data_IF_907751012148
#
_entry.id   IF_907751012148
#
_cell.length_a   1.000
_cell.length_b   1.000
_cell.length_c   1.000
_cell.angle_alpha   90.00
_cell.angle_beta   90.00
_cell.angle_gamma   90.00
#
_symmetry.space_group_name_H-M   'P 1'
#
loop_
_entity.id
_entity.type
_entity.pdbx_description
1 polymer ?
#
# COMPACT_ATOMS: atom_id res chain seq x y z
N UNK A 1 -23.93 -17.08 16.01
CA UNK A 1 -22.68 -16.37 15.40
C UNK A 1 -22.61 -15.16 15.68
N UNK A 2 -21.80 -14.40 15.89
CA UNK A 2 -22.16 -12.78 15.58
C UNK A 2 -21.65 -12.70 14.09
N UNK A 3 -22.79 -11.90 13.84
CA UNK A 3 -22.31 -11.35 12.31
C UNK A 3 -21.25 -10.72 11.95
N UNK A 4 -20.79 -9.87 12.62
CA UNK A 4 -19.78 -9.30 12.52
C UNK A 4 -18.65 -9.83 12.02
N UNK A 5 -18.41 -10.82 13.30
CA UNK A 5 -17.47 -12.13 13.22
C UNK A 5 -17.18 -12.96 11.71
N UNK A 6 -18.82 -13.42 11.13
CA UNK A 6 -19.04 -13.58 10.20
C UNK A 6 -18.57 -12.75 8.94
N UNK A 7 -18.76 -11.60 8.80
CA UNK A 7 -18.30 -10.59 7.88
C UNK A 7 -16.79 -10.75 8.05
N UNK A 8 -16.36 -10.87 8.77
CA UNK A 8 -14.55 -10.52 8.96
C UNK A 8 -14.12 -11.51 8.14
N UNK A 9 -14.41 -13.11 8.67
CA UNK A 9 -14.30 -14.40 8.01
C UNK A 9 -14.50 -14.18 6.23
N UNK A 10 -15.14 -13.65 5.98
CA UNK A 10 -15.92 -13.66 4.37
C UNK A 10 -15.07 -12.69 3.96
N UNK A 11 -14.35 -11.32 4.68
CA UNK A 11 -13.24 -10.71 4.11
C UNK A 11 -11.85 -11.27 4.25
N UNK A 12 -11.49 -12.45 4.86
CA UNK A 12 -10.56 -13.09 4.55
C UNK A 12 -10.20 -13.87 3.35
N UNK A 13 -11.44 -14.82 3.50
CA UNK A 13 -11.75 -15.60 2.14
C UNK A 13 -11.69 -14.72 1.03
N UNK A 14 -12.46 -13.27 0.86
CA UNK A 14 -12.32 -12.58 -0.26
C UNK A 14 -11.45 -11.83 -0.55
N UNK A 15 -10.36 -12.06 0.59
CA UNK A 15 -9.23 -11.28 0.32
C UNK A 15 -9.39 -9.87 -0.02
N UNK A 16 -10.37 -9.04 1.03
CA UNK A 16 -10.80 -7.66 0.79
C UNK A 16 -10.07 -7.08 2.40
N UNK A 17 -8.80 -6.71 2.74
CA UNK A 17 -8.39 -6.31 3.80
C UNK A 17 -8.86 -5.01 4.47
N UNK A 18 -8.92 -4.13 3.47
CA UNK A 18 -9.17 -2.47 3.66
C UNK A 18 -11.00 -2.90 3.82
N UNK A 19 -11.65 -3.21 3.53
CA UNK A 19 -12.83 -3.49 4.28
C UNK A 19 -13.01 -4.43 5.62
N UNK A 20 -11.94 -5.16 5.59
CA UNK A 20 -12.02 -5.90 6.90
C UNK A 20 -11.97 -4.97 8.03
N UNK A 21 -10.66 -4.08 8.21
CA UNK A 21 -10.17 -3.19 8.75
C UNK A 21 -11.51 -2.72 9.13
N UNK A 22 -11.88 -2.00 7.87
CA UNK A 22 -13.21 -0.83 8.02
C UNK A 22 -14.30 -1.67 8.96
N UNK A 23 -14.86 -2.80 8.76
CA UNK A 23 -15.87 -3.46 9.47
C UNK A 23 -15.19 -3.62 10.91
N UNK A 24 -13.81 -3.45 11.09
CA UNK A 24 -13.17 -4.31 12.64
C UNK A 24 -13.49 -2.45 13.60
N UNK A 25 -13.51 -1.85 12.72
CA UNK A 25 -14.09 0.29 13.47
C UNK A 25 -15.60 0.27 13.96
N UNK A 26 -15.16 0.59 15.43
CA UNK A 26 -16.68 0.42 15.97
C UNK A 26 -17.65 1.90 15.24
N UNK A 27 -17.11 2.66 15.29
CA UNK A 27 -17.64 3.94 15.00
C UNK A 27 -17.93 4.51 13.40
N UNK A 28 -17.22 3.28 12.70
CA UNK A 28 -17.89 3.29 11.20
C UNK A 28 -19.31 3.42 10.87
N UNK A 29 -19.68 2.76 11.47
CA UNK A 29 -21.00 2.10 11.30
C UNK A 29 -22.02 3.26 11.59
N UNK A 30 -21.47 4.43 12.22
CA UNK A 30 -22.05 5.72 13.33
C UNK A 30 -22.01 6.55 11.99
N UNK A 31 -20.93 6.37 11.36
CA UNK A 31 -20.69 7.71 10.27
C UNK A 31 -21.54 7.83 8.99
N UNK A 32 -22.27 6.42 8.33
CA UNK A 32 -22.94 6.13 7.38
C UNK A 32 -24.27 6.17 7.82
N UNK A 33 -24.88 6.35 7.04
CA UNK A 33 -26.92 7.38 7.41
C UNK A 33 -27.34 5.89 6.82
N UNK A 34 -26.93 5.43 5.87
CA UNK A 34 -27.53 4.21 5.17
C UNK A 34 -26.33 2.64 4.32
N UNK A 35 -27.03 1.79 4.66
CA UNK A 35 -26.33 0.86 4.53
C UNK A 35 -25.66 0.66 3.03
N UNK A 36 -26.49 1.47 1.87
CA UNK A 36 -25.59 1.96 0.37
C UNK A 36 -24.68 2.85 0.95
N UNK A 37 -24.33 3.60 1.22
CA UNK A 37 -23.22 4.60 1.55
C UNK A 37 -22.08 3.95 1.97
N UNK A 38 -22.16 3.00 3.36
CA UNK A 38 -21.54 2.45 3.88
C UNK A 38 -20.67 1.24 2.99
N UNK A 39 -21.82 0.46 1.66
CA UNK A 39 -21.00 -0.21 1.08
C UNK A 39 -20.49 0.52 0.31
N UNK A 40 -20.97 1.54 -0.38
CA UNK A 40 -20.19 2.61 -1.48
C UNK A 40 -18.53 3.24 -0.53
N UNK A 41 -18.76 3.46 -0.01
CA UNK A 41 -17.40 3.89 0.56
C UNK A 41 -16.33 3.11 1.17
N UNK A 42 -16.83 2.00 1.44
CA UNK A 42 -15.86 0.62 1.78
C UNK A 42 -14.90 0.08 0.34
N UNK A 43 -16.19 -0.50 -0.35
CA UNK A 43 -15.76 -0.86 -2.11
C UNK A 43 -14.93 0.62 -2.54
N UNK A 44 -14.74 1.60 -2.82
CA UNK A 44 -13.98 2.77 -3.12
C UNK A 44 -12.59 2.84 -2.34
N UNK A 45 -12.52 2.74 -1.04
CA UNK A 45 -11.69 2.79 -0.42
C UNK A 45 -10.52 1.25 -0.52
N UNK A 46 -11.34 -0.09 -0.78
CA UNK A 46 -10.84 -1.21 -0.97
C UNK A 46 -10.03 -1.03 -2.12
N UNK A 47 -10.97 -0.38 -3.58
CA UNK A 47 -10.28 -0.30 -5.12
C UNK A 47 -9.18 0.96 -4.85
N UNK A 48 -8.91 1.53 -4.25
CA UNK A 48 -7.92 2.83 -3.96
C UNK A 48 -6.18 1.95 -3.23
N UNK A 49 -6.69 1.58 -2.53
CA UNK A 49 -5.62 0.40 -1.67
C UNK A 49 -5.43 -0.67 -2.40
N UNK A 50 -5.99 -0.92 -3.38
CA UNK A 50 -5.64 -1.78 -4.33
C UNK A 50 -4.40 -2.01 -5.35
N UNK A 51 -4.83 -0.40 -5.63
CA UNK A 51 -4.27 0.34 -6.83
C UNK A 51 -2.54 0.55 -5.98
N UNK A 52 -2.77 1.50 -4.71
CA UNK A 52 -1.54 1.60 -3.91
C UNK A 52 -0.79 0.69 -3.75
N UNK A 53 -1.20 -0.60 -3.29
CA UNK A 53 -0.92 -1.83 -2.73
C UNK A 53 0.04 -2.31 -4.45
N UNK A 54 -0.63 -2.43 -5.48
CA UNK A 54 -0.38 -2.79 -6.75
C UNK A 54 1.14 -2.44 -7.18
N UNK A 55 0.94 -0.95 -7.08
CA UNK A 55 2.12 0.40 -7.32
C UNK A 55 3.48 -0.36 -6.66
N UNK A 56 3.03 -0.13 -5.24
CA UNK A 56 3.75 -0.41 -4.39
C UNK A 56 4.87 -2.09 -4.97
N UNK A 57 4.31 -2.81 -5.13
CA UNK A 57 4.61 -3.94 -5.34
C UNK A 57 5.52 -4.08 -6.60
N UNK A 58 4.86 -3.59 -7.74
CA UNK A 58 5.73 -3.01 -8.62
C UNK A 58 6.82 -2.33 -8.37
N UNK A 59 7.62 -1.78 -7.66
CA UNK A 59 8.69 -1.29 -7.48
C UNK A 59 9.32 -1.99 -6.77
N UNK A 60 8.57 -2.15 -5.40
CA UNK A 60 9.55 -3.52 -4.88
C UNK A 60 10.15 -4.91 -5.67
N UNK A 61 9.21 -5.01 -6.90
CA UNK A 61 9.36 -6.20 -7.55
C UNK A 61 10.59 -5.89 -8.74
N UNK A 62 10.78 -4.85 -9.22
CA UNK A 62 11.40 -3.49 -10.32
C UNK A 62 13.18 -4.35 -9.30
N UNK A 63 13.48 -4.51 -8.60
CA UNK A 63 14.51 -4.40 -7.59
C UNK A 63 15.19 -3.09 -7.92
N UNK A 64 14.91 -1.92 -8.43
CA UNK A 64 15.10 -0.68 -8.11
C UNK A 64 16.52 -0.39 -7.09
N UNK A 65 17.91 -0.34 -8.16
CA UNK A 65 18.66 -0.21 -6.93
C UNK A 65 18.45 1.26 -5.79
N UNK A 66 18.58 0.63 -4.76
CA UNK A 66 18.50 1.96 -3.49
C UNK A 66 19.28 3.00 -3.63
N UNK A 67 18.90 4.27 -3.30
CA UNK A 67 19.09 5.29 -4.09
C UNK A 67 20.84 5.53 -3.62
N UNK A 68 21.67 5.69 -4.69
CA UNK A 68 22.94 5.08 -4.27
C UNK A 68 23.53 6.59 -4.20
N UNK A 69 24.01 6.82 -3.01
CA UNK A 69 24.68 8.17 -1.96
C UNK A 69 25.90 8.13 -2.98
N UNK A 70 26.50 9.60 -2.95
CA UNK A 70 27.85 9.75 -3.40
C UNK A 70 29.00 9.12 -2.29
N UNK A 71 28.14 8.66 -1.61
CA UNK A 71 29.83 8.07 -0.77
C UNK A 71 29.87 6.55 -0.70
N UNK A 72 28.92 5.92 -1.48
CA UNK A 72 28.78 4.65 -2.28
C UNK A 72 29.47 4.47 -3.96
N UNK A 73 29.82 5.95 -4.50
CA UNK A 73 30.58 5.62 -5.67
C UNK A 73 31.88 5.46 -5.87
N UNK A 74 31.88 4.05 -6.08
CA UNK A 74 33.40 3.35 -6.33
C UNK A 74 34.09 4.29 -7.69
N UNK A 75 35.28 4.83 -7.10
CA UNK A 75 35.80 6.00 -7.82
C UNK A 75 37.31 5.08 -8.27
N UNK A 76 37.33 4.32 -8.72
CA UNK A 76 38.50 3.50 -9.37
C UNK A 76 37.41 3.38 -10.26
N UNK A 77 36.47 3.23 -10.54
CA UNK A 77 35.31 3.12 -11.73
C UNK A 77 35.42 4.24 -12.71
N UNK A 78 36.04 5.75 -11.80
CA UNK A 78 35.61 6.76 -13.16
C UNK A 78 36.17 7.21 -14.02
N UNK A 79 35.45 7.37 -15.36
CA UNK A 79 36.56 8.23 -16.29
C UNK A 79 37.21 8.89 -15.41
N UNK A 80 38.77 9.51 -16.33
CA UNK A 80 40.23 10.13 -15.84
C UNK A 80 39.46 11.59 -15.43
N UNK A 81 38.32 12.08 -16.43
CA UNK A 81 38.22 13.33 -16.18
C UNK A 81 36.86 13.82 -15.04
N UNK A 82 36.10 12.56 -14.66
CA UNK A 82 35.11 12.74 -13.92
C UNK A 82 35.69 12.59 -12.54
N UNK A 83 36.94 12.01 -11.81
CA UNK A 83 37.68 12.21 -10.32
C UNK A 83 37.73 13.23 -10.27
N UNK A 84 38.34 14.27 -11.06
CA UNK A 84 38.76 15.72 -10.82
C UNK A 84 37.91 16.25 -10.56
N UNK A 85 36.30 16.25 -10.87
CA UNK A 85 35.11 16.93 -10.07
C UNK A 85 34.27 16.78 -9.19
N UNK A 86 34.74 15.79 -8.67
CA UNK A 86 34.28 15.02 -6.93
C UNK A 86 34.77 16.54 -6.07
N UNK A 87 33.55 16.91 -5.16
CA UNK A 87 34.01 18.14 -4.34
C UNK A 87 34.91 17.53 -3.55
#
# INVERSE_FOLDING_TARGET
MDKRQEMIEMCKELRLPSIRAFIQEDDMWKQHQTAEDFLYHALVQEMQDREVRAKANRIRSANFPEKKLLTELETERLPQNAASRLP
#
